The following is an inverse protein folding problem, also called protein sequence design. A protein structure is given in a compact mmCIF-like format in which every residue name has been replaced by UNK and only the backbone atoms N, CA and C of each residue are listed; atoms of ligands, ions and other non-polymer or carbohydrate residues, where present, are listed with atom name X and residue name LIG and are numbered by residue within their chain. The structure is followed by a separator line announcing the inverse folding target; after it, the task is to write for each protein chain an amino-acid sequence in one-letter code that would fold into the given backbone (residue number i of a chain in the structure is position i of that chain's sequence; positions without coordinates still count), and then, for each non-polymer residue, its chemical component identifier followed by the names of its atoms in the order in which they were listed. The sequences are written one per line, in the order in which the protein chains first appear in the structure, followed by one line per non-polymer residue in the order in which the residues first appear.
data_IF_526942260115
#
_entry.id   IF_526942260115
#
_cell.length_a   1.000
_cell.length_b   1.000
_cell.length_c   1.000
_cell.angle_alpha   90.00
_cell.angle_beta   90.00
_cell.angle_gamma   90.00
#
_symmetry.space_group_name_H-M   'P 1'
#
loop_
_entity.id
_entity.type
_entity.pdbx_description
1 polymer ?
#
# COMPACT_ATOMS: atom_id res chain seq x y z
N UNK A 1 14.21 10.01 16.91
CA UNK A 1 12.90 9.59 17.31
C UNK A 1 12.09 8.30 16.14
N UNK A 2 11.34 7.61 16.26
CA UNK A 2 10.65 6.76 16.15
C UNK A 2 10.67 6.38 14.36
N UNK A 3 11.23 5.47 13.52
CA UNK A 3 11.44 5.10 12.06
C UNK A 3 10.25 5.32 11.25
N UNK A 4 8.94 5.29 11.48
CA UNK A 4 7.45 5.19 11.23
C UNK A 4 7.31 6.89 11.32
N UNK A 5 7.67 7.90 11.98
CA UNK A 5 7.51 9.36 12.18
C UNK A 5 8.39 9.64 11.32
N UNK A 6 9.66 9.45 10.67
CA UNK A 6 10.25 10.08 9.85
C UNK A 6 9.73 9.87 8.25
N UNK A 7 9.27 8.50 8.30
CA UNK A 7 8.51 8.13 6.85
C UNK A 7 7.45 9.51 6.71
N UNK A 8 6.61 9.37 7.79
CA UNK A 8 5.25 10.04 7.68
C UNK A 8 5.79 11.92 7.65
N UNK A 9 6.44 12.07 7.64
CA UNK A 9 7.03 13.55 7.68
C UNK A 9 7.50 13.59 6.31
N UNK A 10 8.02 12.44 5.60
CA UNK A 10 8.90 12.09 4.53
C UNK A 10 7.56 12.44 3.42
N UNK A 11 6.68 11.72 4.03
CA UNK A 11 5.05 10.74 2.77
C UNK A 11 4.35 13.02 3.00
N UNK A 12 4.61 13.50 4.07
CA UNK A 12 3.88 14.76 3.41
C UNK A 12 4.70 16.11 3.21
N UNK A 13 6.48 15.98 2.82
CA UNK A 13 7.00 16.59 2.09
C UNK A 13 7.33 16.35 0.88
N UNK A 14 6.14 17.32 -0.22
CA UNK A 14 6.10 17.22 -1.47
C UNK A 14 7.82 17.50 -2.13
N UNK A 15 8.53 18.14 -1.73
CA UNK A 15 9.72 18.51 -2.49
C UNK A 15 11.52 17.83 -2.24
N UNK A 16 10.60 16.63 -1.16
CA UNK A 16 11.37 15.71 -0.84
C UNK A 16 11.74 15.05 -2.35
N UNK A 17 13.12 14.47 -2.49
CA UNK A 17 13.54 13.30 -4.19
C UNK A 17 13.49 12.30 -3.48
N UNK A 18 13.42 12.04 -1.97
CA UNK A 18 14.06 10.72 -1.46
C UNK A 18 12.90 9.50 -2.01
N UNK A 19 12.82 8.35 -2.51
CA UNK A 19 11.52 7.48 -2.96
C UNK A 19 10.52 6.63 -1.70
N UNK A 20 9.61 7.10 -1.50
CA UNK A 20 9.45 6.16 -0.64
C UNK A 20 8.81 4.71 -1.12
N UNK A 21 9.34 3.82 -0.54
CA UNK A 21 9.07 2.28 -0.91
C UNK A 21 8.06 1.19 -0.42
N UNK A 22 7.06 1.20 -0.74
CA UNK A 22 5.82 0.30 -0.45
C UNK A 22 6.04 -1.19 -0.98
N UNK A 23 5.30 -1.90 -0.13
CA UNK A 23 5.53 -3.45 0.05
C UNK A 23 4.54 -4.23 -0.27
N UNK A 24 3.84 -4.46 -1.41
CA UNK A 24 2.98 -5.35 -1.87
C UNK A 24 2.79 -6.58 -1.14
N UNK A 25 2.25 -6.62 0.32
CA UNK A 25 1.62 -8.10 0.57
C UNK A 25 2.98 -7.91 1.70
N UNK A 26 3.89 -7.87 1.87
CA UNK A 26 4.83 -8.18 2.79
C UNK A 26 5.96 -8.64 1.44
N UNK A 27 7.07 -9.29 2.30
CA UNK A 27 8.26 -10.34 1.49
C UNK A 27 7.64 -11.56 1.42
N UNK A 28 6.53 -11.57 0.26
CA UNK A 28 6.01 -12.47 -0.19
C UNK A 28 6.44 -13.87 -1.04
N UNK A 29 7.65 -13.50 -1.23
CA UNK A 29 9.07 -14.08 -2.35
C UNK A 29 9.42 -15.07 -1.16
N UNK A 30 9.56 -15.18 -0.38
CA UNK A 30 10.47 -15.66 1.16
C UNK A 30 9.48 -16.04 1.96
N UNK A 31 8.49 -15.28 2.94
CA UNK A 31 7.28 -15.73 3.24
C UNK A 31 5.87 -15.86 2.67
N UNK A 32 5.63 -16.63 4.02
CA UNK A 32 3.74 -16.50 3.20
C UNK A 32 3.07 -15.06 2.96
N UNK A 33 2.56 -14.53 2.39
CA UNK A 33 2.05 -13.10 2.03
C UNK A 33 0.92 -12.71 3.20
N UNK A 34 1.11 -11.27 3.66
CA UNK A 34 0.29 -10.67 4.76
C UNK A 34 1.01 -11.59 6.12
N UNK A 35 1.85 -12.73 5.98
CA UNK A 35 2.41 -13.07 7.27
C UNK A 35 3.16 -11.96 8.26
N UNK A 36 3.38 -12.28 9.32
CA UNK A 36 3.92 -10.91 10.64
C UNK A 36 5.30 -11.43 10.40
N UNK A 37 5.97 -12.86 9.40
CA UNK A 37 7.09 -12.60 8.91
C UNK A 37 7.57 -11.80 7.61
N UNK A 38 6.81 -12.16 6.95
CA UNK A 38 6.55 -10.90 5.52
C UNK A 38 6.92 -9.71 6.16
N UNK A 39 5.77 -8.95 6.88
CA UNK A 39 6.31 -7.83 7.35
C UNK A 39 7.39 -7.66 8.03
N UNK A 40 8.07 -8.25 8.89
CA UNK A 40 9.43 -8.18 9.65
C UNK A 40 10.37 -8.48 8.72
N UNK A 41 10.39 -9.28 7.30
CA UNK A 41 11.62 -8.98 6.25
C UNK A 41 11.52 -7.78 5.75
N UNK A 42 10.11 -7.06 5.70
CA UNK A 42 10.17 -5.76 4.70
C UNK A 42 10.86 -4.49 6.00
N UNK A 43 10.41 -4.71 7.14
CA UNK A 43 11.04 -3.73 7.88
C UNK A 43 13.14 -3.92 8.01
N UNK A 44 12.97 -5.23 7.61
CA UNK A 44 14.41 -5.48 8.30
C UNK A 44 15.42 -4.76 6.73
N UNK A 45 14.43 -4.68 5.78
CA UNK A 45 14.87 -4.31 4.52
C UNK A 45 14.83 -2.60 4.29
N UNK A 46 14.32 -2.25 5.30
CA UNK A 46 14.73 -0.72 5.24
C UNK A 46 13.57 -0.26 4.41
N UNK A 47 12.17 -0.70 4.19
CA UNK A 47 10.84 -0.28 3.53
C UNK A 47 10.08 0.43 3.88
N UNK A 48 9.27 1.21 3.58
CA UNK A 48 9.14 2.64 4.52
C UNK A 48 7.44 2.56 4.24
N UNK A 49 6.77 1.19 3.71
CA UNK A 49 5.11 1.32 3.77
C UNK A 49 4.92 -0.16 3.56
N UNK A 50 4.58 -0.83 4.77
CA UNK A 50 3.65 -2.11 4.50
C UNK A 50 2.74 -2.08 3.88
N UNK A 51 2.36 -2.49 2.74
CA UNK A 51 1.31 -2.88 2.16
C UNK A 51 0.12 -4.18 2.24
N UNK A 52 -1.03 -4.56 3.59
CA UNK A 52 -1.58 -5.44 3.78
C UNK A 52 -3.20 -5.13 3.61
N UNK A 53 -3.97 -6.09 3.33
CA UNK A 53 -5.66 -6.24 2.93
C UNK A 53 -6.12 -7.11 3.99
N UNK A 54 -7.10 -6.64 4.00
CA UNK A 54 -8.01 -7.46 5.32
C UNK A 54 -9.55 -7.87 4.33
N UNK A 55 -10.08 -8.71 5.41
CA UNK A 55 -10.73 -9.37 5.46
C UNK A 55 -11.75 -9.26 6.93
N UNK A 56 -12.96 -9.64 7.14
CA UNK A 56 -13.79 -9.60 8.21
C UNK A 56 -14.35 -10.91 8.22
N UNK A 57 -13.90 -11.62 9.77
CA UNK A 57 -14.21 -13.26 10.08
C UNK A 57 -15.81 -12.84 10.14
N UNK A 58 -16.88 -14.09 10.76
CA UNK A 58 -17.98 -14.71 11.14
C UNK A 58 -18.17 -13.57 12.51
N UNK A 59 -17.35 -14.11 13.02
CA UNK A 59 -17.02 -13.00 14.80
C UNK A 59 -16.70 -11.79 14.68
N UNK A 60 -16.59 -11.00 13.82
CA UNK A 60 -15.94 -9.82 13.31
C UNK A 60 -14.98 -9.38 13.93
N UNK A 61 -13.74 -9.56 13.39
CA UNK A 61 -12.40 -9.89 14.22
C UNK A 61 -11.73 -9.63 12.18
N UNK A 62 -11.26 -8.55 12.30
CA UNK A 62 -10.18 -8.15 11.03
C UNK A 62 -9.23 -8.89 10.97
N UNK A 63 -8.54 -9.66 9.84
CA UNK A 63 -7.58 -10.73 9.72
C UNK A 63 -7.14 -10.20 8.39
N UNK A 64 -5.73 -10.07 8.32
CA UNK A 64 -4.60 -10.01 7.07
C UNK A 64 -4.65 -10.65 5.88
N UNK A 65 -5.33 -10.91 5.11
CA UNK A 65 -6.10 -11.77 4.19
C UNK A 65 -6.69 -11.22 2.79
N UNK A 66 -5.64 -11.19 1.83
CA UNK A 66 -6.43 -10.66 0.38
C UNK A 66 -7.43 -11.40 0.19
N UNK A 67 -7.63 -12.74 -0.19
CA UNK A 67 -8.72 -13.29 -0.51
C UNK A 67 -9.94 -13.60 -0.22
N UNK A 68 -11.02 -13.38 -1.10
CA UNK A 68 -12.18 -13.91 0.08
C UNK A 68 -12.35 -15.13 0.79
N UNK A 69 -11.30 -15.89 0.35
CA UNK A 69 -11.45 -17.00 0.64
C UNK A 69 -10.15 -17.77 1.33
N UNK A 70 -9.79 -18.65 1.99
CA UNK A 70 -8.65 -18.92 3.06
C UNK A 70 -8.09 -20.32 2.38
N UNK A 71 -8.32 -20.65 1.15
CA UNK A 71 -7.60 -21.86 0.31
C UNK A 71 -6.84 -21.76 -0.62
N UNK A 72 -6.45 -20.17 -1.08
CA UNK A 72 -4.94 -20.54 -1.80
C UNK A 72 -3.69 -19.89 -0.58
N UNK A 73 -4.12 -18.81 0.89
CA UNK A 73 -2.93 -18.91 1.15
C UNK A 73 -2.93 -19.84 2.15
N UNK A 74 -3.89 -21.18 3.08
CA UNK A 74 -3.81 -21.55 4.28
C UNK A 74 -4.26 -22.78 3.89
N UNK A 75 -4.34 -23.80 5.14
CA UNK A 75 -4.12 -25.33 4.65
C UNK A 75 -5.50 -25.19 4.98
N UNK A 76 -6.53 -24.26 5.20
CA UNK A 76 -8.21 -24.69 5.25
C UNK A 76 -9.05 -24.57 3.95
N UNK A 77 -9.99 -24.31 4.34
CA UNK A 77 -11.13 -24.02 3.22
C UNK A 77 -12.51 -22.96 3.44
N UNK A 78 -12.81 -22.26 2.42
CA UNK A 78 -14.33 -21.31 2.76
C UNK A 78 -14.08 -19.96 2.72
N UNK A 79 -15.16 -19.19 3.00
CA UNK A 79 -15.21 -18.23 2.74
C UNK A 79 -14.15 -17.12 3.92
N UNK A 80 -13.72 -16.04 4.39
CA UNK A 80 -13.26 -15.74 5.40
C UNK A 80 -14.50 -15.05 6.05
N UNK A 81 -15.86 -14.63 5.61
CA UNK A 81 -16.68 -13.84 6.57
C UNK A 81 -17.89 -15.10 6.99
N UNK A 82 -17.40 -16.67 6.48
CA UNK A 82 -18.50 -17.45 7.62
C UNK A 82 -17.47 -18.51 8.19
N UNK A 83 -16.14 -17.79 8.44
CA UNK A 83 -15.46 -18.92 8.75
C UNK A 83 -15.41 -17.74 10.48
N UNK A 84 -15.28 -18.53 11.82
CA UNK A 84 -14.49 -17.70 12.94
C UNK A 84 -13.09 -17.55 13.21
N UNK A 85 -12.74 -16.36 13.77
CA UNK A 85 -10.90 -16.25 13.81
C UNK A 85 -10.84 -17.58 14.53
N UNK A 86 -10.96 -18.53 15.19
CA UNK A 86 -10.14 -19.26 15.95
C UNK A 86 -10.06 -20.73 14.74
N UNK A 87 -11.13 -20.97 14.02
CA UNK A 87 -11.26 -21.73 13.01
C UNK A 87 -9.83 -21.33 12.15
N UNK A 88 -10.00 -20.20 11.93
CA UNK A 88 -9.09 -19.46 10.79
C UNK A 88 -7.69 -19.84 11.84
N UNK A 89 -7.46 -19.21 12.58
CA UNK A 89 -5.98 -19.50 13.76
C UNK A 89 -5.53 -20.87 13.46
N UNK A 90 -6.83 -21.75 13.50
CA UNK A 90 -6.02 -23.69 13.60
C UNK A 90 -5.77 -23.95 12.17
N UNK A 91 -5.49 -23.20 10.92
CA UNK A 91 -4.88 -23.01 9.78
C UNK A 91 -3.74 -22.85 9.60
N UNK A 92 -2.49 -23.42 9.02
CA UNK A 92 -1.64 -22.87 8.73
C UNK A 92 -1.28 -22.42 7.49
N UNK A 93 -0.33 -21.16 7.69
CA UNK A 93 -0.29 -20.11 6.29
C UNK A 93 0.44 -20.81 5.37
N UNK A 94 0.76 -20.87 3.87
CA UNK A 94 1.34 -21.57 2.86
C UNK A 94 2.01 -20.56 2.24
N UNK A 95 2.79 -20.60 1.19
CA UNK A 95 4.08 -20.24 0.79
C UNK A 95 3.63 -20.10 -0.13
N UNK A 96 3.56 -19.00 -1.49
CA UNK A 96 3.63 -18.65 -3.08
C UNK A 96 3.37 -20.19 -3.66
N UNK A 97 4.07 -20.92 -3.10
CA UNK A 97 4.32 -22.35 -3.86
C UNK A 97 3.40 -23.56 -3.46
N UNK A 98 2.64 -22.92 -2.64
CA UNK A 98 1.39 -23.65 -2.01
C UNK A 98 2.21 -24.04 -0.69
N UNK A 99 3.41 -24.59 -0.19
CA UNK A 99 4.22 -25.11 1.24
C UNK A 99 3.45 -24.72 2.12
N UNK A 100 3.16 -25.67 2.72
CA UNK A 100 2.53 -25.09 4.31
C UNK A 100 3.87 -24.99 5.51
N UNK A 101 3.91 -24.28 5.95
CA UNK A 101 4.40 -23.43 6.85
C UNK A 101 3.52 -23.84 8.33
N UNK A 102 4.54 -23.08 9.52
CA UNK A 102 4.28 -23.33 10.79
C UNK A 102 3.81 -21.37 11.58
N UNK A 103 3.43 -20.65 10.35
CA UNK A 103 2.86 -19.60 10.47
C UNK A 103 1.25 -18.85 10.02
N UNK A 104 0.75 -18.52 11.51
CA UNK A 104 -0.48 -18.22 10.96
C UNK A 104 -1.04 -17.02 10.99
N UNK A 105 -2.27 -16.76 9.95
CA UNK A 105 -3.02 -16.01 9.50
C UNK A 105 -3.28 -14.97 10.97
N UNK A 106 -2.40 -13.25 10.57
CA UNK A 106 -2.21 -12.54 11.26
C UNK A 106 -4.08 -11.86 11.99
N UNK A 107 -4.17 -11.19 12.88
CA UNK A 107 -5.22 -10.15 12.85
C UNK A 107 -4.32 -8.84 12.43
N UNK A 108 -5.23 -7.96 11.97
CA UNK A 108 -5.20 -6.41 12.10
C UNK A 108 -4.13 -6.08 13.18
N UNK A 109 -4.52 -5.99 14.43
CA UNK A 109 -3.78 -5.66 16.00
C UNK A 109 -2.69 -6.46 15.82
N UNK A 110 -2.29 -7.75 15.42
CA UNK A 110 -1.01 -8.13 15.46
C UNK A 110 0.11 -8.00 14.39
N UNK A 111 -0.56 -7.16 13.07
CA UNK A 111 0.14 -6.51 12.47
C UNK A 111 0.69 -5.26 12.56
N UNK A 112 -0.22 -4.38 13.35
CA UNK A 112 -0.23 -3.48 13.60
C UNK A 112 1.11 -2.66 14.61
N UNK A 113 0.88 -3.84 15.99
CA UNK A 113 1.39 -4.04 16.65
C UNK A 113 3.13 -4.10 16.48
N UNK A 114 3.72 -5.09 15.05
CA UNK A 114 4.56 -5.31 14.55
C UNK A 114 5.50 -4.30 14.45
N UNK A 115 4.03 -3.17 13.50
CA UNK A 115 4.75 -2.31 12.74
C UNK A 115 4.61 -0.92 13.69
N UNK A 116 4.31 -1.04 14.83
CA UNK A 116 4.43 0.38 15.71
C UNK A 116 5.52 0.60 15.67
N UNK A 117 5.96 2.13 15.21
CA UNK A 117 7.13 3.18 15.66
C UNK A 117 7.84 2.56 14.55
N UNK A 118 7.43 1.58 13.45
CA UNK A 118 8.63 0.81 12.52
C UNK A 118 8.95 1.25 11.37
N UNK A 119 7.50 1.20 10.59
CA UNK A 119 6.67 1.28 9.28
C UNK A 119 5.65 1.78 8.91
N UNK A 120 5.44 2.35 7.95
CA UNK A 120 4.05 2.98 7.58
C UNK A 120 3.00 1.75 7.40
N UNK A 121 1.77 2.00 7.38
CA UNK A 121 1.70 0.64 7.16
C UNK A 121 0.27 1.76 6.31
N UNK A 122 0.08 0.77 4.82
CA UNK A 122 -0.91 0.69 3.53
C UNK A 122 -2.28 -0.47 4.17
N UNK A 123 -3.35 0.16 4.57
CA UNK A 123 -3.95 -0.97 4.86
C UNK A 123 -5.37 -0.51 3.97
N UNK A 124 -5.28 -1.93 2.51
CA UNK A 124 -6.09 -2.19 1.50
C UNK A 124 -7.54 -2.36 2.20
N UNK A 125 -8.30 -2.17 1.69
CA UNK A 125 -9.70 -2.01 2.23
C UNK A 125 -10.11 -1.46 3.49
N UNK A 126 -9.49 -0.60 4.26
CA UNK A 126 -9.69 0.15 5.46
C UNK A 126 -10.21 1.47 5.35
N UNK A 127 -10.84 1.57 4.01
CA UNK A 127 -11.80 2.76 4.15
C UNK A 127 -12.78 2.29 4.23
N UNK A 128 -13.16 0.92 3.66
CA UNK A 128 -14.22 0.01 3.77
C UNK A 128 -14.87 -0.55 5.46
N UNK A 129 -13.42 -1.29 6.00
CA UNK A 129 -13.58 -0.90 7.46
C UNK A 129 -13.33 -0.05 8.13
N UNK A 130 -13.62 1.03 7.84
CA UNK A 130 -12.92 2.49 8.37
C UNK A 130 -13.38 2.53 9.57
N UNK A 131 -14.20 2.22 10.43
CA UNK A 131 -14.78 2.43 12.13
C UNK A 131 -13.86 1.26 13.02
N UNK A 132 -13.60 0.22 12.28
CA UNK A 132 -13.20 -1.10 12.82
C UNK A 132 -11.69 -1.11 13.19
N UNK A 133 -11.16 -0.41 11.78
CA UNK A 133 -9.34 -0.10 11.44
C UNK A 133 -9.08 1.42 12.85
N UNK A 134 -10.18 2.27 12.72
CA UNK A 134 -9.60 3.52 13.36
C UNK A 134 -9.87 3.19 14.98
N UNK A 135 -10.49 1.98 15.55
CA UNK A 135 -10.92 1.44 16.32
C UNK A 135 -9.37 0.96 16.75
N UNK A 136 -8.20 0.09 15.96
CA UNK A 136 -7.46 -0.69 16.70
C UNK A 136 -6.68 0.67 16.33
N UNK A 137 -6.16 1.20 15.72
CA UNK A 137 -5.24 2.42 15.56
C UNK A 137 -5.09 3.28 16.92
N UNK A 138 -6.26 3.48 17.24
CA UNK A 138 -6.08 4.25 18.33
C UNK A 138 -5.66 3.58 19.85
N UNK A 139 -6.39 2.46 19.51
CA UNK A 139 -5.79 1.96 21.15
C UNK A 139 -4.43 1.71 20.82
N UNK A 140 -4.00 1.23 19.32
CA UNK A 140 -1.87 1.27 19.64
C UNK A 140 -1.77 2.16 19.63
N UNK A 141 -2.04 3.46 19.12
CA UNK A 141 -1.83 4.92 19.08
C UNK A 141 -0.97 5.03 17.99
N UNK A 142 -1.78 4.25 16.97
CA UNK A 142 -1.01 4.27 15.86
C UNK A 142 -1.24 4.92 14.71
N UNK A 143 -2.54 5.24 14.70
CA UNK A 143 -3.50 5.87 13.62
C UNK A 143 -2.76 7.13 12.96
N UNK A 144 -1.60 7.93 13.13
CA UNK A 144 -0.93 8.64 12.51
C UNK A 144 0.34 7.80 11.27
N UNK A 145 0.51 6.94 11.82
CA UNK A 145 1.05 6.10 10.64
C UNK A 145 0.70 5.23 9.44
N UNK A 146 -0.74 5.48 9.59
CA UNK A 146 -1.41 4.47 8.65
C UNK A 146 -2.06 5.30 7.56
N UNK A 147 -2.10 4.57 6.17
CA UNK A 147 -2.85 5.04 4.70
C UNK A 147 -3.70 4.03 4.54
N UNK A 148 -4.36 4.99 3.94
CA UNK A 148 -6.01 4.26 3.38
C UNK A 148 -6.03 4.80 2.10
N UNK A 149 -6.67 4.31 1.37
CA UNK A 149 -6.69 4.74 0.08
C UNK A 149 -8.27 4.94 -0.57
N UNK A 150 -8.63 5.17 -1.77
CA UNK A 150 -10.11 4.84 -2.51
C UNK A 150 -10.14 5.88 -3.91
N UNK A 151 -10.99 5.48 -4.15
CA UNK A 151 -11.98 6.21 -5.59
C UNK A 151 -13.19 6.48 -5.28
N UNK A 152 -13.35 7.25 -4.36
CA UNK A 152 -15.04 7.93 -3.61
C UNK A 152 -14.91 9.42 -3.74
N UNK A 153 -16.02 9.93 -4.45
CA UNK A 153 -15.98 11.67 -4.34
C UNK A 153 -15.20 12.09 -2.89
N UNK A 154 -14.63 13.24 -3.20
CA UNK A 154 -14.36 13.97 -2.05
C UNK A 154 -14.95 14.31 -1.08
N UNK A 155 -16.65 14.67 -1.32
CA UNK A 155 -17.40 15.06 -0.51
C UNK A 155 -17.56 13.71 0.27
N UNK A 156 -17.60 12.38 0.05
CA UNK A 156 -17.84 11.28 0.76
C UNK A 156 -16.27 10.90 1.63
N UNK A 157 -15.56 11.50 1.31
CA UNK A 157 -14.32 11.17 2.08
C UNK A 157 -14.08 12.01 2.81
N UNK A 158 -14.41 13.31 2.84
CA UNK A 158 -14.45 13.87 3.79
C UNK A 158 -15.47 14.44 4.55
N UNK A 159 -16.51 13.50 4.55
CA UNK A 159 -17.65 13.15 5.44
C UNK A 159 -17.45 12.04 6.31
N UNK A 160 -16.89 11.07 5.78
CA UNK A 160 -16.49 10.21 6.31
C UNK A 160 -15.44 10.59 7.77
N UNK A 161 -14.12 11.51 7.26
CA UNK A 161 -13.40 12.28 8.23
C UNK A 161 -13.63 12.87 9.04
N UNK A 162 -14.84 13.58 8.48
CA UNK A 162 -15.22 14.41 9.52
C UNK A 162 -15.96 13.75 11.05
N UNK A 163 -16.50 12.60 10.62
CA UNK A 163 -16.89 11.99 12.02
C UNK A 163 -15.99 11.59 12.96
N UNK A 164 -14.72 11.42 12.82
CA UNK A 164 -13.52 11.57 14.00
C UNK A 164 -12.73 12.84 13.91
N UNK A 165 -11.88 13.26 14.99
CA UNK A 165 -11.37 13.99 15.59
C UNK A 165 -9.87 13.84 14.92
N UNK A 166 -9.41 12.72 15.10
CA UNK A 166 -8.02 12.11 14.70
C UNK A 166 -8.37 11.26 13.29
N UNK A 167 -7.63 10.96 12.26
CA UNK A 167 -7.76 10.18 11.24
C UNK A 167 -6.51 9.62 10.83
N UNK A 168 -6.86 8.56 9.73
CA UNK A 168 -5.59 7.86 9.23
C UNK A 168 -5.06 8.51 7.87
N UNK A 169 -4.05 8.72 7.35
CA UNK A 169 -3.98 9.38 6.04
C UNK A 169 -4.58 9.04 4.78
N UNK A 170 -5.09 9.39 3.91
CA UNK A 170 -5.76 9.21 2.91
C UNK A 170 -5.38 9.87 1.61
N UNK A 171 -5.33 8.76 0.76
CA UNK A 171 -4.90 9.21 -0.78
C UNK A 171 -5.57 8.50 -1.98
N UNK A 172 -6.18 9.46 -2.47
CA UNK A 172 -7.08 9.22 -3.98
C UNK A 172 -6.28 8.28 -4.90
N UNK A 173 -6.90 7.50 -5.09
CA UNK A 173 -6.54 6.48 -6.81
C UNK A 173 -6.80 6.76 -8.29
N UNK A 174 -6.22 7.25 -9.08
CA UNK A 174 -6.66 7.87 -9.87
C UNK A 174 -6.13 6.63 -11.26
N UNK A 175 -6.81 6.20 -11.90
CA UNK A 175 -6.93 5.32 -13.08
C UNK A 175 -7.39 6.51 -14.14
N UNK A 176 -6.35 7.01 -14.63
CA UNK A 176 -6.50 8.14 -15.92
C UNK A 176 -6.75 7.88 -17.24
N UNK A 177 -7.07 6.86 -17.67
CA UNK A 177 -6.93 6.31 -18.33
C UNK A 177 -8.30 6.19 -18.69
N UNK A 178 -9.10 6.02 -17.55
CA UNK A 178 -10.66 5.76 -17.45
C UNK A 178 -11.31 7.00 -17.23
N UNK A 179 -12.80 6.83 -17.71
CA UNK A 179 -13.79 8.33 -17.70
C UNK A 179 -13.80 8.61 -16.07
N UNK A 180 -13.93 7.54 -15.36
CA UNK A 180 -14.48 7.21 -13.50
C UNK A 180 -12.69 8.29 -13.47
N UNK A 181 -11.77 7.75 -13.29
CA UNK A 181 -10.30 8.35 -12.83
C UNK A 181 -10.36 9.67 -13.48
N UNK A 182 -10.53 10.41 -15.16
CA UNK A 182 -10.37 11.48 -15.22
C UNK A 182 -11.44 11.81 -14.26
N UNK A 183 -12.77 11.55 -14.39
CA UNK A 183 -13.58 13.06 -13.31
C UNK A 183 -12.96 13.06 -11.98
N UNK A 184 -12.46 12.19 -11.40
CA UNK A 184 -12.08 12.16 -10.19
C UNK A 184 -10.89 13.17 -9.88
N UNK A 185 -9.96 12.72 -10.73
CA UNK A 185 -8.99 14.15 -10.81
C UNK A 185 -9.24 15.30 -11.03
N UNK A 186 -10.19 15.85 -11.79
CA UNK A 186 -10.75 16.53 -12.13
C UNK A 186 -11.29 17.56 -11.07
N UNK A 187 -12.59 16.48 -10.12
CA UNK A 187 -12.70 17.25 -9.07
C UNK A 187 -11.71 17.58 -7.55
N UNK A 188 -10.47 16.84 -7.99
CA UNK A 188 -9.60 17.13 -6.73
C UNK A 188 -8.94 19.16 -6.91
N UNK A 189 -8.98 18.80 -8.52
CA UNK A 189 -8.31 19.80 -8.83
C UNK A 189 -9.40 21.30 -9.15
N UNK A 190 -10.26 20.95 -9.39
CA UNK A 190 -11.57 22.02 -9.74
C UNK A 190 -12.12 22.79 -8.10
N UNK A 191 -11.74 21.45 -7.02
CA UNK A 191 -12.47 21.90 -5.69
C UNK A 191 -11.23 23.01 -5.50
N UNK A 192 -10.22 22.70 -5.59
CA UNK A 192 -8.88 23.10 -5.26
C UNK A 192 -8.09 22.10 -3.97
N UNK A 193 -8.06 20.82 -3.79
CA UNK A 193 -7.86 20.23 -2.86
C UNK A 193 -6.97 19.32 -3.45
N UNK A 194 -5.82 19.68 -2.30
CA UNK A 194 -4.43 19.01 -2.79
C UNK A 194 -4.44 17.78 -1.92
N UNK A 195 -4.20 16.70 -1.86
CA UNK A 195 -4.22 15.47 -1.36
C UNK A 195 -2.67 15.17 -0.77
N UNK A 196 -1.86 14.75 -0.18
CA UNK A 196 -0.75 14.33 0.12
C UNK A 196 0.22 13.75 -0.83
N UNK A 197 -0.38 12.93 -1.49
CA UNK A 197 -0.43 11.83 -2.90
C UNK A 197 -1.30 11.32 -3.36
N UNK A 198 -1.09 11.04 -4.96
CA UNK A 198 -2.57 10.86 -5.58
C UNK A 198 -1.13 8.97 -6.15
N UNK A 199 -2.25 7.93 -6.20
CA UNK A 199 -1.52 6.81 -6.71
C UNK A 199 -2.26 6.77 -8.25
N UNK A 200 -1.71 6.93 -9.50
CA UNK A 200 -1.80 7.35 -10.81
C UNK A 200 -1.68 5.67 -11.43
N UNK A 201 -2.58 5.27 -12.23
CA UNK A 201 -2.44 3.97 -13.07
C UNK A 201 -2.69 4.19 -13.99
N UNK A 202 -2.23 3.37 -15.05
CA UNK A 202 -2.26 3.54 -16.25
C UNK A 202 -1.11 2.01 -17.52
N UNK A 203 -2.53 1.66 -17.77
CA UNK A 203 -2.05 0.30 -18.61
C UNK A 203 -0.82 0.98 -19.67
N UNK A 204 -1.24 2.20 -20.34
CA UNK A 204 -0.26 2.12 -21.77
C UNK A 204 0.24 3.94 -21.33
N UNK A 205 1.60 4.50 -21.62
CA UNK A 205 1.76 5.90 -21.36
C UNK A 205 1.52 6.73 -22.50
N UNK A 206 0.47 7.71 -22.22
CA UNK A 206 -0.16 8.64 -23.55
C UNK A 206 0.44 9.95 -22.83
N UNK A 207 0.32 10.64 -23.47
CA UNK A 207 0.21 12.44 -23.38
C UNK A 207 -0.58 12.70 -22.37
N UNK A 208 -1.98 11.94 -22.32
CA UNK A 208 -3.00 12.33 -20.77
C UNK A 208 -2.18 11.96 -19.54
N UNK A 209 -1.78 10.75 -19.61
CA UNK A 209 -0.48 10.45 -18.46
C UNK A 209 0.33 11.27 -18.12
N UNK A 210 0.96 11.73 -18.89
CA UNK A 210 2.17 12.70 -18.63
C UNK A 210 1.85 13.75 -18.00
N UNK A 211 0.34 14.35 -18.91
CA UNK A 211 0.25 15.46 -18.65
C UNK A 211 -0.61 15.22 -16.84
N UNK A 212 -1.22 14.64 -16.36
CA UNK A 212 -1.33 13.86 -14.86
C UNK A 212 -0.57 14.06 -13.83
N UNK A 213 0.45 13.66 -14.37
CA UNK A 213 1.66 13.19 -13.67
C UNK A 213 2.76 14.73 -13.30
N UNK A 214 2.55 15.29 -13.80
CA UNK A 214 3.03 16.91 -13.90
C UNK A 214 1.94 17.33 -13.13
N UNK A 215 0.45 17.38 -13.42
CA UNK A 215 -0.40 18.28 -12.68
C UNK A 215 -0.03 18.21 -10.92
N UNK A 216 -0.08 16.54 -10.96
CA UNK A 216 0.41 15.78 -9.57
C UNK A 216 1.34 16.33 -9.02
N UNK A 217 2.32 16.78 -9.56
CA UNK A 217 3.56 17.49 -9.50
C UNK A 217 3.84 18.52 -8.73
N UNK A 218 3.55 19.74 -9.70
CA UNK A 218 3.40 20.89 -9.84
C UNK A 218 2.42 21.50 -8.96
N UNK A 219 1.10 20.55 -8.79
CA UNK A 219 0.10 20.98 -7.57
C UNK A 219 0.41 20.73 -5.77
N UNK A 220 1.29 19.96 -5.78
CA UNK A 220 1.90 20.03 -4.59
C UNK A 220 2.05 18.16 -3.86
N UNK A 221 1.45 17.48 -4.48
CA UNK A 221 1.58 16.31 -4.13
C UNK A 221 2.59 15.47 -4.83
N UNK A 222 2.31 14.04 -4.05
CA UNK A 222 3.42 13.21 -4.11
C UNK A 222 3.25 12.89 -5.37
N UNK A 223 3.63 11.59 -6.02
CA UNK A 223 3.13 10.70 -7.23
C UNK A 223 3.45 9.79 -6.43
N UNK A 224 2.79 8.67 -6.49
CA UNK A 224 2.45 7.20 -6.30
C UNK A 224 2.50 6.27 -7.29
N UNK A 225 3.17 5.76 -7.50
CA UNK A 225 3.08 4.36 -9.00
C UNK A 225 3.43 3.33 -8.36
N UNK A 226 2.48 2.07 -9.34
CA UNK A 226 3.01 0.98 -8.71
C UNK A 226 3.91 0.00 -9.90
N UNK A 227 5.24 -0.65 -9.59
CA UNK A 227 5.97 -1.59 -10.45
C UNK A 227 5.43 -2.95 -10.44
N UNK A 228 4.01 -3.26 -9.49
CA UNK A 228 3.80 -4.57 -9.82
C UNK A 228 3.84 -5.63 -10.63
N UNK A 229 2.72 -4.97 -11.84
CA UNK A 229 2.85 -5.76 -13.23
C UNK A 229 2.32 -4.84 -14.26
N UNK A 230 2.42 -5.54 -15.46
CA UNK A 230 2.47 -4.49 -16.62
C UNK A 230 1.20 -3.31 -17.12
N UNK A 231 0.03 -3.79 -16.50
CA UNK A 231 -1.11 -3.32 -17.03
C UNK A 231 -1.34 -1.74 -15.91
N UNK A 232 -0.44 -1.60 -14.49
CA UNK A 232 -0.50 -0.49 -14.10
C UNK A 232 0.27 0.40 -14.03
N UNK A 233 1.50 0.22 -14.95
CA UNK A 233 1.89 1.12 -15.21
C UNK A 233 2.93 1.07 -16.51
N UNK A 234 1.99 0.68 -17.73
CA UNK A 234 2.47 0.45 -18.75
C UNK A 234 3.70 -0.24 -19.38
N UNK A 235 3.99 -1.17 -18.52
CA UNK A 235 5.13 -2.38 -18.68
C UNK A 235 6.24 -1.97 -17.71
N UNK A 236 6.30 -0.89 -16.96
CA UNK A 236 7.18 -0.56 -16.21
C UNK A 236 7.50 -1.73 -14.62
N UNK A 237 7.65 -2.70 -14.77
CA UNK A 237 7.30 -3.65 -13.63
C UNK A 237 8.43 -4.17 -13.41
N UNK A 238 8.14 -4.93 -11.82
CA UNK A 238 9.55 -5.04 -11.34
C UNK A 238 9.72 -6.59 -11.73
N UNK A 239 9.31 -7.53 -12.56
CA UNK A 239 10.25 -8.56 -12.91
C UNK A 239 11.16 -7.97 -14.62
N UNK A 240 10.11 -6.97 -15.32
CA UNK A 240 11.09 -6.54 -16.14
C UNK A 240 12.69 -5.32 -15.79
N UNK A 241 12.64 -5.39 -14.52
CA UNK A 241 13.60 -4.40 -14.01
C UNK A 241 14.70 -5.96 -13.37
N UNK A 242 13.89 -7.21 -13.17
CA UNK A 242 14.64 -8.11 -12.32
C UNK A 242 15.53 -8.91 -13.54
N UNK A 243 14.79 -9.06 -15.06
CA UNK A 243 15.41 -9.55 -15.93
C UNK A 243 16.44 -8.96 -16.89
N UNK A 244 16.41 -7.35 -16.61
CA UNK A 244 16.98 -6.62 -17.94
C UNK A 244 17.59 -5.69 -16.99
N UNK A 245 17.90 -4.78 -16.86
CA UNK A 245 18.18 -3.18 -16.31
C UNK A 245 17.24 -2.36 -15.21
N UNK A 246 17.67 -2.39 -14.08
CA UNK A 246 16.69 -2.09 -12.65
C UNK A 246 16.62 -0.58 -13.32
N UNK A 247 17.46 0.76 -13.76
CA UNK A 247 17.31 1.70 -14.74
C UNK A 247 16.16 1.99 -15.45
N UNK A 248 15.94 0.54 -16.37
CA UNK A 248 15.41 0.71 -17.57
C UNK A 248 14.15 1.04 -16.43
N UNK A 249 13.65 0.42 -15.72
CA UNK A 249 12.24 0.49 -15.32
C UNK A 249 12.26 1.46 -14.27
N UNK A 250 12.48 1.27 -13.02
CA UNK A 250 12.67 2.03 -11.96
C UNK A 250 13.15 3.61 -11.94
N UNK A 251 14.34 3.74 -12.74
CA UNK A 251 14.92 5.31 -13.13
C UNK A 251 14.07 5.61 -13.99
N UNK A 252 13.16 5.27 -14.87
CA UNK A 252 12.20 5.69 -16.11
C UNK A 252 10.72 6.58 -14.90
N UNK A 253 10.53 5.21 -13.75
CA UNK A 253 9.70 5.94 -13.02
C UNK A 253 10.26 6.85 -12.19
N UNK A 254 11.07 7.39 -11.46
CA UNK A 254 11.77 7.97 -10.72
C UNK A 254 11.98 9.75 -11.74
N UNK A 255 12.25 9.40 -12.89
CA UNK A 255 12.28 10.07 -13.97
C UNK A 255 11.09 11.10 -14.12
N UNK A 256 10.06 10.55 -14.44
CA UNK A 256 8.44 10.87 -14.42
C UNK A 256 7.93 11.63 -13.32
N UNK A 257 9.00 11.58 -12.35
CA UNK A 257 8.86 12.33 -11.13
C UNK A 257 7.84 11.43 -9.88
N UNK A 258 7.75 10.02 -9.80
CA UNK A 258 7.53 9.39 -8.73
C UNK A 258 8.35 9.18 -7.11
N UNK A 259 7.64 9.59 -6.15
CA UNK A 259 8.46 9.69 -4.76
C UNK A 259 7.89 8.73 -4.42
N UNK A 260 6.86 7.60 -4.52
CA UNK A 260 6.68 6.69 -3.84
C UNK A 260 6.06 5.47 -5.32
N UNK A 261 6.82 4.19 -4.79
CA UNK A 261 6.52 2.66 -5.71
C UNK A 261 6.25 2.25 -4.75
N UNK A 262 5.19 1.00 -5.05
CA UNK A 262 4.94 0.30 -4.70
C UNK A 262 5.20 -1.17 -5.58
N UNK A 263 6.01 -1.95 -4.71
CA UNK A 263 6.52 -3.12 -5.52
C UNK A 263 6.37 -4.64 -4.80
N UNK A 264 6.72 -5.73 -5.72
CA UNK A 264 6.86 -7.14 -5.24
C UNK A 264 8.35 -7.30 -5.10
N UNK A 265 9.47 -6.13 -5.60
CA UNK A 265 10.82 -6.38 -5.33
C UNK A 265 10.70 -6.04 -4.62
N UNK A 266 10.65 -5.40 -3.67
CA UNK A 266 11.14 -4.43 -2.34
C UNK A 266 12.95 -4.50 -2.64
N UNK A 267 13.44 -5.64 -2.13
CA UNK A 267 15.13 -5.42 -2.44
C UNK A 267 15.80 -4.63 -3.19
N UNK A 268 15.48 -5.33 -4.28
CA UNK A 268 15.91 -4.80 -5.97
C UNK A 268 15.59 -3.50 -5.77
N UNK A 269 14.16 -2.94 -5.20
CA UNK A 269 14.07 -1.50 -5.95
C UNK A 269 14.66 -0.60 -4.83
N UNK A 270 14.71 -1.20 -3.06
CA UNK A 270 15.88 -0.29 -2.21
C UNK A 270 17.09 -0.35 -2.28
N UNK A 271 17.64 -1.08 -3.12
CA UNK A 271 19.36 -1.53 -3.72
C UNK A 271 19.48 -0.29 -5.09
N UNK A 272 18.35 -0.58 -6.15
CA UNK A 272 18.45 0.31 -7.10
C UNK A 272 18.51 1.98 -6.41
N UNK A 273 17.40 2.31 -5.30
CA UNK A 273 17.34 3.81 -5.22
C UNK A 273 18.56 4.01 -3.92
N UNK A 274 18.91 3.36 -3.51
CA UNK A 274 20.08 3.55 -2.77
C UNK A 274 21.35 3.68 -3.52
N UNK A 275 21.65 3.15 -4.77
CA UNK A 275 22.70 3.52 -5.79
C UNK A 275 22.54 4.75 -6.68
N UNK A 276 21.35 5.30 -5.97
CA UNK A 276 21.25 6.37 -6.86
C UNK A 276 20.74 7.78 -5.71
N UNK A 277 21.00 7.35 -4.44
CA UNK A 277 21.25 8.38 -3.19
C UNK A 277 19.30 9.06 -2.77
N UNK A 278 18.43 8.17 -3.42
CA UNK A 278 17.19 8.20 -3.25
C UNK A 278 16.55 7.46 -2.30
N UNK A 279 17.30 7.07 -1.55
CA UNK A 279 16.86 5.99 -0.52
C UNK A 279 18.11 6.14 1.05
N UNK A 280 17.84 5.93 2.37
CA UNK A 280 18.49 5.45 3.31
C UNK A 280 19.27 3.99 3.25
#
# INVERSE_FOLDING_TARGET
GPRAAAIVAEIHNPSSKNVVVACHRGDWRNWPENSLAAIESVIGMGADIMELDLKLTKDSVLVVCHDRTIDRTTSGKGRVCDITYDSIRRCVLKTGHGVKTTHRMPTLREALEVCKDRIVVNVDQGYEYYDLVLGVTEELGVTEQILIKGKRSTDVVAAKFSEHPRNMMYMPIIDILKPKGQALFAEYRDKGITPLAYEVCWSEYTPEVEACMREVISGGSKLWVNSLWPTLNGGLCDDAAFEGDPAEVYGKLVDMGATMIQTDRPELLISYLRSRGLHD
#
